data_IF_654733092508
#
_entry.id   IF_654733092508
#
_cell.length_a   1.000
_cell.length_b   1.000
_cell.length_c   1.000
_cell.angle_alpha   90.00
_cell.angle_beta   90.00
_cell.angle_gamma   90.00
#
_symmetry.space_group_name_H-M   'P 1'
#
loop_
_entity.id
_entity.type
_entity.pdbx_description
1 polymer ?
#
# COMPACT_ATOMS: atom_id res chain seq x y z
N UNK A 1 12.08 -10.98 -11.72
CA UNK A 1 10.94 -10.72 -11.69
C UNK A 1 10.06 -11.98 -11.96
N UNK A 2 10.36 -13.06 -11.33
CA UNK A 2 9.83 -14.46 -12.02
C UNK A 2 8.27 -14.87 -11.30
N UNK A 3 7.27 -13.87 -11.24
CA UNK A 3 5.81 -13.82 -10.77
C UNK A 3 5.22 -12.81 -12.07
N UNK A 4 5.42 -13.71 -13.62
CA UNK A 4 4.20 -12.82 -14.39
C UNK A 4 3.75 -13.86 -14.88
N UNK A 5 2.76 -13.00 -15.34
CA UNK A 5 1.88 -12.19 -15.08
C UNK A 5 1.69 -11.99 -13.53
N UNK A 6 1.51 -10.68 -13.13
CA UNK A 6 1.07 -10.45 -11.82
C UNK A 6 -0.69 -11.04 -11.31
N UNK A 7 -1.03 -11.45 -10.34
CA UNK A 7 -2.14 -11.71 -9.77
C UNK A 7 -2.74 -10.39 -9.15
N UNK A 8 -4.01 -10.01 -9.35
CA UNK A 8 -4.48 -8.65 -8.60
C UNK A 8 -4.38 -9.43 -7.10
N UNK A 9 -4.39 -8.36 -6.18
CA UNK A 9 -5.17 -8.33 -4.87
C UNK A 9 -5.54 -9.20 -4.14
N UNK A 10 -6.85 -9.41 -5.44
CA UNK A 10 -8.12 -10.82 -4.58
C UNK A 10 -7.63 -11.92 -4.58
N UNK A 11 -6.33 -12.07 -5.00
CA UNK A 11 -6.24 -13.24 -5.61
C UNK A 11 -4.64 -13.28 -4.99
N UNK A 12 -4.15 -12.88 -4.10
CA UNK A 12 -3.03 -12.91 -3.03
C UNK A 12 -2.90 -14.27 -1.69
N UNK A 13 -2.26 -15.29 -2.04
CA UNK A 13 -2.27 -16.07 -0.76
C UNK A 13 -1.74 -15.52 0.27
N UNK A 14 -1.75 -16.41 1.35
CA UNK A 14 -1.34 -16.29 2.32
C UNK A 14 0.73 -16.00 2.45
N UNK A 15 1.02 -17.16 1.41
CA UNK A 15 2.24 -16.92 1.87
C UNK A 15 3.01 -15.55 1.36
N UNK A 16 2.64 -14.95 0.54
CA UNK A 16 2.96 -13.50 0.29
C UNK A 16 3.13 -12.65 1.80
N UNK A 17 1.84 -12.43 2.72
CA UNK A 17 1.70 -11.80 3.88
C UNK A 17 3.06 -12.82 4.58
N UNK A 18 3.07 -14.10 4.73
CA UNK A 18 4.01 -14.61 5.40
C UNK A 18 5.63 -14.74 5.04
N UNK A 19 6.13 -15.03 3.75
CA UNK A 19 7.18 -14.70 3.62
C UNK A 19 8.04 -12.97 3.86
N UNK A 20 7.13 -12.44 3.35
CA UNK A 20 7.38 -10.73 3.39
C UNK A 20 7.33 -10.63 5.13
N UNK A 21 6.31 -11.46 5.90
CA UNK A 21 6.60 -10.99 7.28
C UNK A 21 7.81 -11.58 7.63
N UNK A 22 8.60 -12.72 7.51
CA UNK A 22 9.86 -13.07 7.75
C UNK A 22 10.79 -12.09 7.25
N UNK A 23 11.29 -11.63 6.02
CA UNK A 23 12.04 -11.09 5.59
C UNK A 23 12.08 -9.70 6.27
N UNK A 24 10.75 -8.92 5.86
CA UNK A 24 10.90 -7.59 7.03
C UNK A 24 11.30 -7.79 8.00
N UNK A 25 11.23 -8.79 9.21
CA UNK A 25 11.51 -8.69 10.38
C UNK A 25 12.92 -9.09 10.50
N UNK A 26 13.52 -9.86 9.74
CA UNK A 26 14.57 -10.13 9.55
C UNK A 26 15.43 -8.45 9.24
N UNK A 27 14.87 -7.97 8.29
CA UNK A 27 15.49 -6.53 7.77
C UNK A 27 15.53 -5.61 8.74
N UNK A 28 14.13 -5.54 9.98
CA UNK A 28 14.17 -5.04 10.63
C UNK A 28 15.44 -5.16 11.41
N UNK A 29 15.64 -6.36 12.36
CA UNK A 29 16.73 -6.51 13.06
C UNK A 29 18.01 -5.87 13.06
N UNK A 30 18.23 -6.17 11.52
CA UNK A 30 19.54 -5.68 10.87
C UNK A 30 20.01 -4.54 10.78
N UNK A 31 18.97 -3.28 11.00
CA UNK A 31 18.78 -2.11 11.06
C UNK A 31 18.54 -1.45 12.48
N UNK A 32 19.85 -0.87 12.80
CA UNK A 32 19.41 0.16 14.08
C UNK A 32 18.16 1.37 14.05
N UNK A 33 17.73 1.15 14.94
CA UNK A 33 16.59 2.09 15.53
C UNK A 33 15.97 3.33 15.03
N UNK A 34 17.29 4.19 14.42
CA UNK A 34 17.24 5.36 14.35
C UNK A 34 16.91 5.01 12.51
N UNK A 35 17.15 4.11 12.18
CA UNK A 35 16.68 4.16 10.26
C UNK A 35 15.69 4.28 10.30
N UNK A 36 14.40 4.61 9.50
CA UNK A 36 13.02 4.30 9.07
C UNK A 36 13.12 2.93 8.22
N UNK A 37 12.13 2.16 8.30
CA UNK A 37 12.05 1.05 7.43
C UNK A 37 10.86 0.97 7.50
N UNK A 38 10.33 0.58 5.63
CA UNK A 38 9.11 0.55 5.54
C UNK A 38 8.72 -0.61 4.41
N UNK A 39 7.60 -1.33 4.30
CA UNK A 39 7.19 -2.15 3.28
C UNK A 39 6.03 -1.62 2.16
N UNK A 40 5.84 -2.24 1.21
CA UNK A 40 5.06 -2.11 0.37
C UNK A 40 5.04 -3.22 -0.22
N UNK A 41 4.00 -3.72 -0.49
CA UNK A 41 3.05 -4.92 -1.67
C UNK A 41 2.45 -4.63 -2.62
N UNK A 42 3.23 -5.23 -3.52
CA UNK A 42 2.56 -4.62 -4.97
C UNK A 42 1.25 -4.84 -5.32
N UNK A 43 0.79 -4.62 -6.63
CA UNK A 43 -0.76 -5.08 -6.77
C UNK A 43 -1.66 -4.22 -6.10
N UNK A 44 -1.31 -3.57 -5.20
CA UNK A 44 -2.44 -2.92 -4.62
C UNK A 44 -2.59 -3.62 -3.42
N UNK A 45 -1.72 -4.65 -2.63
CA UNK A 45 -1.53 -5.79 -1.26
C UNK A 45 -1.17 -4.03 -0.28
N UNK A 46 -2.61 -2.98 0.38
CA UNK A 46 -2.14 -1.86 1.19
C UNK A 46 -2.53 -2.52 2.84
N UNK A 47 -3.09 -3.46 2.32
CA UNK A 47 -3.58 -4.20 3.87
C UNK A 47 -2.76 -5.06 4.13
N UNK A 48 -2.29 -5.90 3.63
CA UNK A 48 -1.44 -6.82 3.79
C UNK A 48 -0.06 -6.47 3.54
N UNK A 49 0.34 -5.34 3.18
CA UNK A 49 1.45 -4.13 3.31
C UNK A 49 1.56 -3.86 5.63
N UNK A 50 0.40 -3.39 5.22
CA UNK A 50 0.07 -2.69 7.09
C UNK A 50 0.09 -3.78 7.72
N UNK A 51 -0.41 -4.97 7.73
CA UNK A 51 -0.56 -6.23 8.67
C UNK A 51 1.16 -6.71 8.87
N UNK A 52 1.70 -6.78 7.94
CA UNK A 52 3.20 -7.10 7.79
C UNK A 52 4.17 -5.87 8.64
N UNK A 53 3.94 -5.04 8.21
CA UNK A 53 4.53 -3.81 9.07
C UNK A 53 4.14 -3.87 10.32
N UNK A 54 3.18 -3.80 10.95
CA UNK A 54 2.66 -4.07 12.40
C UNK A 54 3.74 -5.44 12.85
N UNK A 55 3.64 -6.47 12.26
CA UNK A 55 4.12 -7.68 12.87
C UNK A 55 5.43 -7.54 12.48
N UNK A 56 6.32 -7.14 11.66
CA UNK A 56 7.55 -7.13 11.86
C UNK A 56 7.98 -5.83 12.56
N UNK A 57 7.66 -4.63 13.09
CA UNK A 57 8.13 -3.71 13.48
C UNK A 57 8.25 -2.52 12.42
N UNK A 58 7.97 -2.58 11.59
CA UNK A 58 8.33 -1.41 10.48
C UNK A 58 7.18 0.02 11.03
N UNK A 59 7.92 0.98 10.73
CA UNK A 59 7.61 2.57 10.77
C UNK A 59 6.35 2.77 9.79
N UNK A 60 6.57 2.25 8.80
CA UNK A 60 5.53 2.78 7.88
C UNK A 60 5.39 1.49 6.18
N UNK A 61 4.10 2.20 5.90
CA UNK A 61 3.48 1.83 4.58
C UNK A 61 4.04 2.47 3.74
N UNK A 62 3.85 2.45 2.13
CA UNK A 62 3.86 2.87 0.99
C UNK A 62 2.32 2.77 0.72
N UNK A 63 1.23 3.47 -0.02
CA UNK A 63 -0.19 2.95 -0.35
C UNK A 63 -0.16 3.42 -1.63
N UNK A 64 -0.29 2.48 -2.62
CA UNK A 64 -0.94 2.63 -4.11
C UNK A 64 -2.66 2.70 -3.48
N UNK A 65 -3.02 3.45 -4.82
CA UNK A 65 -4.56 3.60 -5.26
C UNK A 65 -4.97 4.27 -3.91
N UNK A 66 -4.75 5.09 -3.18
CA UNK A 66 -4.90 5.70 -2.00
C UNK A 66 -6.63 6.15 -1.96
N UNK A 67 -6.59 7.24 -2.99
CA UNK A 67 -7.87 7.81 -3.42
C UNK A 67 -7.75 7.62 -5.30
N UNK A 68 -9.42 7.51 -5.87
CA UNK A 68 -9.74 7.66 -6.91
C UNK A 68 -9.50 5.99 -7.83
N UNK A 69 -10.02 5.30 -8.73
CA UNK A 69 -9.18 4.27 -9.68
C UNK A 69 -8.17 4.56 -10.43
N UNK A 70 -7.62 3.26 -10.90
CA UNK A 70 -7.05 3.52 -11.49
C UNK A 70 -7.09 2.19 -12.98
N UNK A 71 -6.21 2.11 -13.63
CA UNK A 71 -6.03 1.41 -14.31
C UNK A 71 -4.85 0.91 -14.86
N UNK A 72 -4.50 -0.48 -14.05
CA UNK A 72 -3.25 -0.95 -14.06
C UNK A 72 -3.30 -2.45 -15.38
N UNK A 73 -1.58 -3.01 -14.87
CA UNK A 73 -1.51 -4.00 -16.11
C UNK A 73 -2.59 -5.14 -16.06
N UNK A 74 -2.87 -5.15 -14.57
CA UNK A 74 -3.72 -6.09 -13.88
C UNK A 74 -5.49 -5.51 -14.18
N UNK A 75 -5.94 -4.52 -14.55
CA UNK A 75 -7.34 -4.07 -14.60
C UNK A 75 -7.21 -2.82 -13.74
N UNK A 76 -8.68 -2.52 -13.55
CA UNK A 76 -9.46 -1.68 -12.84
C UNK A 76 -8.94 -1.81 -11.42
N UNK A 77 -8.16 -0.74 -10.69
CA UNK A 77 -7.77 -0.67 -9.31
C UNK A 77 -8.62 0.01 -8.55
N UNK A 78 -9.64 -0.32 -7.75
CA UNK A 78 -10.33 1.07 -6.55
C UNK A 78 -9.59 1.26 -5.53
N UNK A 79 -9.89 2.52 -5.58
CA UNK A 79 -9.25 3.43 -4.51
C UNK A 79 -9.49 2.13 -2.95
N UNK A 80 -8.77 2.65 -2.08
CA UNK A 80 -8.86 1.44 -0.76
C UNK A 80 -8.68 2.70 0.77
N UNK A 81 -8.85 4.31 0.58
CA UNK A 81 -8.90 4.78 1.63
C UNK A 81 -9.74 4.63 3.07
N UNK A 82 -10.78 4.10 2.70
CA UNK A 82 -11.95 3.80 3.63
C UNK A 82 -11.72 2.29 4.18
N UNK A 83 -11.47 1.26 3.54
CA UNK A 83 -11.09 0.15 4.14
C UNK A 83 -9.38 -0.09 4.52
N UNK A 84 -8.74 1.04 4.14
CA UNK A 84 -7.46 0.81 4.95
C UNK A 84 -7.28 1.15 5.96
N UNK A 85 -7.67 2.48 5.96
CA UNK A 85 -8.02 3.52 7.63
C UNK A 85 -8.64 2.73 8.64
N UNK A 86 -9.84 1.99 8.40
CA UNK A 86 -10.58 1.33 9.34
C UNK A 86 -9.89 -0.04 9.49
N UNK A 87 -9.25 -1.08 8.70
CA UNK A 87 -8.51 -1.80 8.78
C UNK A 87 -7.71 -1.74 9.70
N UNK A 88 -6.47 -0.68 9.83
CA UNK A 88 -5.29 0.30 10.56
C UNK A 88 -5.99 0.06 12.37
N UNK A 89 -6.94 0.84 12.06
CA UNK A 89 -7.83 1.50 13.56
C UNK A 89 -8.03 -0.55 13.90
N UNK A 90 -8.41 -1.37 13.38
CA UNK A 90 -9.12 -2.78 13.78
C UNK A 90 -7.90 -3.28 13.90
N UNK A 91 -6.74 -3.92 13.77
CA UNK A 91 -5.34 -4.60 13.99
C UNK A 91 -4.68 -3.41 14.98
N UNK A 92 -4.87 -2.06 15.33
CA UNK A 92 -4.06 -1.49 15.86
C UNK A 92 -2.95 -1.09 15.41
N UNK A 93 -2.89 -0.93 14.33
CA UNK A 93 -1.46 -0.48 13.61
C UNK A 93 -1.52 1.36 13.49
N UNK A 94 -2.11 2.02 14.55
CA UNK A 94 -2.08 3.07 14.38
C UNK A 94 -0.91 4.00 14.72
N UNK A 95 0.31 3.20 15.25
CA UNK A 95 1.73 3.60 15.24
C UNK A 95 2.25 3.56 13.41
N UNK A 96 1.60 2.97 12.66
CA UNK A 96 2.45 2.53 11.27
C UNK A 96 2.05 3.69 10.05
N UNK A 97 2.92 4.43 10.17
CA UNK A 97 2.85 5.88 8.64
C UNK A 97 2.45 5.45 7.75
N UNK A 98 1.28 5.92 6.82
CA UNK A 98 1.14 5.69 5.63
C UNK A 98 1.35 6.70 4.59
N UNK A 99 2.32 6.77 3.41
CA UNK A 99 2.66 7.51 2.54
C UNK A 99 1.79 7.05 1.47
N UNK A 100 1.02 7.66 1.24
CA UNK A 100 0.32 7.59 -0.45
C UNK A 100 0.69 8.39 -1.69
N UNK A 101 0.44 7.31 -2.55
CA UNK A 101 0.91 8.14 -3.93
C UNK A 101 -0.19 8.94 -4.40
N UNK A 102 -0.06 10.22 -4.69
CA UNK A 102 -0.94 10.99 -5.27
C UNK A 102 -1.66 10.47 -6.85
N UNK A 103 -0.59 9.93 -7.44
CA UNK A 103 -0.92 9.44 -8.93
C UNK A 103 0.08 7.73 -8.98
N UNK A 104 -0.93 6.91 -8.64
CA UNK A 104 -0.17 5.25 -9.10
C UNK A 104 0.89 5.54 -10.41
N UNK A 105 2.41 5.27 -9.90
CA UNK A 105 3.04 5.46 -10.93
C UNK A 105 3.28 4.47 -12.32
N UNK A 106 2.65 3.13 -12.07
CA UNK A 106 2.29 2.47 -13.44
C UNK A 106 0.92 1.84 -13.66
N UNK A 107 0.27 3.22 -13.67
CA UNK A 107 -0.92 3.16 -13.97
C UNK A 107 -1.75 4.61 -15.56
N UNK A 108 -2.73 3.48 -16.26
CA UNK A 108 -3.13 4.64 -17.02
C UNK A 108 -4.40 5.54 -15.86
N UNK A 109 -4.84 6.62 -16.45
CA UNK A 109 -5.56 7.68 -15.31
C UNK A 109 -6.24 8.48 -16.32
N UNK A 110 -6.50 7.85 -17.32
CA UNK A 110 -7.72 8.51 -18.45
C UNK A 110 -9.31 8.52 -17.88
N UNK A 111 -9.78 7.53 -16.82
CA UNK A 111 -11.00 7.70 -16.52
C UNK A 111 -11.04 8.70 -15.34
N UNK A 112 -9.64 9.15 -14.89
CA UNK A 112 -9.92 10.24 -14.28
C UNK A 112 -9.15 11.52 -14.81
N UNK A 113 -9.44 11.85 -15.73
CA UNK A 113 -8.29 12.90 -16.96
C UNK A 113 -8.59 14.23 -16.61
N UNK A 114 -10.03 14.20 -16.06
CA UNK A 114 -10.86 15.40 -15.70
C UNK A 114 -10.37 16.01 -14.49
N UNK A 115 -9.26 15.17 -13.20
CA UNK A 115 -8.38 15.36 -12.44
C UNK A 115 -7.46 15.55 -12.32
N UNK A 116 -6.88 17.16 -11.92
CA UNK A 116 -5.77 17.53 -11.77
C UNK A 116 -4.69 17.02 -10.47
N UNK A 117 -3.55 16.94 -10.81
CA UNK A 117 -3.27 16.59 -9.84
C UNK A 117 -2.98 16.97 -8.15
N UNK A 118 -3.84 18.93 -8.56
CA UNK A 118 -3.67 19.28 -7.50
C UNK A 118 -5.02 19.01 -6.85
N UNK A 119 -5.91 18.53 -7.31
CA UNK A 119 -6.78 18.16 -6.97
C UNK A 119 -6.75 16.57 -6.47
N UNK A 120 -6.02 16.07 -7.14
CA UNK A 120 -5.78 14.97 -6.49
C UNK A 120 -5.60 14.94 -5.18
N UNK A 121 -4.30 15.43 -5.37
CA UNK A 121 -3.52 15.84 -3.47
C UNK A 121 -4.62 16.74 -2.68
N UNK A 122 -5.65 17.06 -2.86
CA UNK A 122 -6.65 17.66 -2.29
C UNK A 122 -7.29 16.85 -1.63
N UNK A 123 -8.25 15.64 -2.81
CA UNK A 123 -8.87 14.69 -2.00
C UNK A 123 -7.81 13.80 -1.30
N UNK A 124 -6.92 13.60 -1.64
CA UNK A 124 -6.03 12.42 -1.03
C UNK A 124 -6.28 13.08 0.97
N UNK A 125 -5.80 14.61 0.97
CA UNK A 125 -5.77 15.01 1.98
C UNK A 125 -6.87 14.80 3.04
N UNK A 126 -8.09 15.17 2.20
CA UNK A 126 -9.56 14.91 2.48
C UNK A 126 -9.67 13.28 3.09
N UNK A 127 -8.95 12.91 2.47
CA UNK A 127 -9.56 11.03 2.83
C UNK A 127 -8.18 10.85 4.02
N UNK A 128 -7.61 11.26 4.48
CA UNK A 128 -6.45 11.53 5.52
C UNK A 128 -5.63 10.84 5.21
N UNK A 129 -4.95 10.84 3.95
CA UNK A 129 -3.62 10.15 3.53
C UNK A 129 -2.46 10.77 4.33
#
# INVERSE_FOLDING_TARGET
MHDVPYLPVSKMGPEVTSCMTAVCSAVRATLSSNISCGVQVLAGGNKEALAIALAAGLDFIRVEGFVFSHIADEGLMNACAGDLLRYRRHIGANNVKIFTDIKKKHCAHAITSDVSIEEMAKAAEFFLS
#
